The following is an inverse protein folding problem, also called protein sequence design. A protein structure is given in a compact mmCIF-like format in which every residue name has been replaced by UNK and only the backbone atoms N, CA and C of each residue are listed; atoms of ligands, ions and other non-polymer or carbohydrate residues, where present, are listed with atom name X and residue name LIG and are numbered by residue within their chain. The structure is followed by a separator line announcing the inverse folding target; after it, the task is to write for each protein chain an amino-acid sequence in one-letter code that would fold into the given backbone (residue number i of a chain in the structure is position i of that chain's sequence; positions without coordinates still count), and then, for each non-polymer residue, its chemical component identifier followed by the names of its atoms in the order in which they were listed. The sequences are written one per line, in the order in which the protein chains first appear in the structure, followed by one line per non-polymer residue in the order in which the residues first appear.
data_IF_158850033223
#
_entry.id   IF_158850033223
#
_cell.length_a   1.000
_cell.length_b   1.000
_cell.length_c   1.000
_cell.angle_alpha   90.00
_cell.angle_beta   90.00
_cell.angle_gamma   90.00
#
_symmetry.space_group_name_H-M   'P 1'
#
loop_
_entity.id
_entity.type
_entity.pdbx_description
1 polymer ?
#
# COMPACT_ATOMS: atom_id res chain seq x y z
N UNK A 1 -7.86 -20.30 23.78
CA UNK A 1 -8.93 -21.65 23.99
C UNK A 1 -9.21 -21.60 25.31
N UNK A 2 -8.51 -22.11 26.17
CA UNK A 2 -8.72 -22.26 27.70
C UNK A 2 -10.01 -21.63 28.19
N UNK A 3 -10.32 -20.45 28.10
CA UNK A 3 -11.55 -19.55 28.46
C UNK A 3 -12.86 -19.62 27.13
N UNK A 4 -12.57 -19.99 26.27
CA UNK A 4 -13.57 -20.02 25.26
C UNK A 4 -13.68 -19.28 24.77
N UNK A 5 -12.63 -17.93 24.90
CA UNK A 5 -13.04 -16.43 24.08
C UNK A 5 -12.87 -16.50 22.77
N UNK A 6 -13.62 -16.08 21.64
CA UNK A 6 -13.18 -15.84 20.12
C UNK A 6 -12.11 -14.39 20.00
N UNK A 7 -11.00 -14.37 19.27
CA UNK A 7 -10.55 -12.99 19.03
C UNK A 7 -10.21 -13.69 17.75
N UNK A 8 -11.14 -12.44 17.04
CA UNK A 8 -11.13 -12.25 15.28
C UNK A 8 -9.90 -11.06 14.96
N UNK A 9 -8.80 -11.57 14.51
CA UNK A 9 -8.01 -11.17 13.67
C UNK A 9 -7.80 -11.17 12.22
N UNK A 10 -7.18 -9.33 12.00
CA UNK A 10 -7.29 -9.74 10.44
C UNK A 10 -8.63 -9.64 10.34
N UNK A 11 -9.00 -8.69 10.19
CA UNK A 11 -10.85 -8.46 9.96
C UNK A 11 -11.21 -7.21 9.60
N UNK A 12 -10.57 -6.43 8.89
CA UNK A 12 -10.60 -5.15 8.26
C UNK A 12 -10.48 -5.33 6.64
N UNK A 13 -9.60 -4.56 6.25
CA UNK A 13 -10.03 -4.44 4.95
C UNK A 13 -8.53 -5.39 3.94
N UNK A 14 -7.40 -4.95 4.19
CA UNK A 14 -6.18 -5.77 3.98
C UNK A 14 -5.11 -5.44 4.63
N UNK A 15 -5.14 -6.63 5.94
CA UNK A 15 -5.90 -7.88 5.74
C UNK A 15 -7.51 -7.61 6.39
N UNK A 16 -8.44 -8.87 6.06
CA UNK A 16 -9.70 -8.99 6.22
C UNK A 16 -10.45 -9.05 4.74
N UNK A 17 -10.90 -8.17 4.37
CA UNK A 17 -12.02 -8.46 3.14
C UNK A 17 -10.78 -9.22 2.37
N UNK A 18 -9.64 -8.93 2.03
CA UNK A 18 -8.95 -9.47 1.18
C UNK A 18 -8.80 -11.08 1.54
N UNK A 19 -8.72 -11.41 2.21
CA UNK A 19 -9.12 -12.68 2.93
C UNK A 19 -10.44 -13.51 2.39
N UNK A 20 -11.61 -12.66 2.56
CA UNK A 20 -13.07 -13.18 2.37
C UNK A 20 -12.94 -13.51 1.04
N UNK A 21 -12.68 -12.54 0.23
CA UNK A 21 -12.64 -12.52 -1.13
C UNK A 21 -11.63 -13.58 -2.05
N UNK A 22 -10.56 -13.59 -1.53
CA UNK A 22 -10.19 -14.92 -1.80
C UNK A 22 -10.54 -16.14 -1.40
N UNK A 23 -10.87 -16.63 -0.06
CA UNK A 23 -11.30 -17.69 -0.50
C UNK A 23 -12.28 -18.25 -0.41
N UNK A 24 -13.41 -17.55 -0.68
CA UNK A 24 -14.77 -17.50 -1.49
C UNK A 24 -13.92 -17.81 -2.83
N UNK A 25 -13.43 -17.39 -3.74
CA UNK A 25 -12.89 -18.08 -5.05
C UNK A 25 -11.66 -18.71 -5.03
N UNK A 26 -11.08 -19.04 -4.48
CA UNK A 26 -10.56 -20.86 -3.59
C UNK A 26 -11.55 -21.70 -3.20
N UNK A 27 -12.23 -21.38 -2.97
CA UNK A 27 -12.91 -22.65 -2.48
C UNK A 27 -14.06 -23.39 -3.28
N UNK A 28 -14.62 -22.17 -4.08
CA UNK A 28 -15.53 -22.29 -5.43
C UNK A 28 -14.30 -23.16 -6.61
N UNK A 29 -13.22 -23.09 -6.87
CA UNK A 29 -12.19 -23.78 -7.59
C UNK A 29 -12.29 -24.88 -7.27
N UNK A 30 -11.83 -25.27 -6.25
CA UNK A 30 -11.57 -26.75 -4.97
C UNK A 30 -12.79 -27.33 -5.48
N UNK A 31 -13.50 -26.98 -5.17
CA UNK A 31 -15.36 -27.43 -5.20
C UNK A 31 -15.53 -28.02 -6.62
N UNK A 32 -15.03 -27.29 -7.81
CA UNK A 32 -14.86 -28.36 -8.88
C UNK A 32 -14.00 -28.64 -9.29
N UNK A 33 -13.06 -29.10 -8.19
CA UNK A 33 -11.81 -30.18 -8.95
C UNK A 33 -10.38 -29.47 -9.40
N UNK A 34 -10.79 -28.17 -9.26
CA UNK A 34 -9.38 -27.53 -9.60
C UNK A 34 -8.19 -27.00 -8.45
N UNK A 35 -7.37 -27.32 -9.36
CA UNK A 35 -5.85 -27.07 -8.71
C UNK A 35 -5.49 -25.85 -8.84
N UNK A 36 -4.85 -25.13 -7.59
CA UNK A 36 -4.53 -23.58 -7.78
C UNK A 36 -2.85 -23.68 -8.12
N UNK A 37 -3.03 -22.73 -9.06
CA UNK A 37 -1.28 -22.55 -9.44
C UNK A 37 -0.83 -21.29 -9.15
N UNK A 38 -1.67 -20.48 -9.42
CA UNK A 38 -1.55 -18.94 -9.49
C UNK A 38 -2.21 -18.45 -8.31
N UNK A 39 -1.91 -17.58 -7.25
CA UNK A 39 -2.98 -16.81 -6.50
C UNK A 39 -1.89 -15.22 -6.61
N UNK A 40 -2.63 -14.03 -6.96
CA UNK A 40 -2.03 -12.37 -6.99
C UNK A 40 -3.18 -11.44 -6.25
N UNK A 41 -3.20 -10.79 -5.26
CA UNK A 41 -3.59 -10.29 -4.34
C UNK A 41 -3.28 -9.01 -4.49
N UNK A 42 -3.78 -8.15 -4.69
CA UNK A 42 -3.36 -6.50 -4.73
C UNK A 42 -4.25 -5.41 -3.95
N UNK A 43 -4.07 -4.71 -3.17
CA UNK A 43 -5.08 -3.79 -2.61
C UNK A 43 -4.67 -2.20 -2.60
N UNK A 44 -5.59 -1.17 -2.54
CA UNK A 44 -4.80 -0.06 -2.50
C UNK A 44 -6.41 1.21 -1.95
N UNK A 45 -5.52 1.88 -1.30
CA UNK A 45 -6.58 2.81 -1.06
C UNK A 45 -5.72 4.32 -1.71
N UNK A 46 -6.68 4.86 -2.40
CA UNK A 46 -6.55 5.98 -3.56
C UNK A 46 -7.41 7.10 -3.33
N UNK A 47 -7.16 8.31 -4.25
CA UNK A 47 -8.23 8.58 -3.99
C UNK A 47 -9.11 7.95 -5.52
N UNK A 48 -10.52 8.89 -5.18
CA UNK A 48 -11.67 8.41 -6.48
C UNK A 48 -11.35 9.52 -7.98
N UNK A 49 -11.63 9.35 -8.75
CA UNK A 49 -10.98 10.12 -10.27
C UNK A 49 -11.52 11.22 -9.89
N UNK A 50 -12.90 11.68 -9.49
CA UNK A 50 -13.63 12.57 -9.40
C UNK A 50 -12.93 13.89 -8.47
N UNK A 51 -12.15 13.17 -7.70
CA UNK A 51 -11.17 14.14 -6.00
C UNK A 51 -9.93 14.08 -6.68
N UNK A 52 -9.52 13.48 -7.74
CA UNK A 52 -7.56 13.30 -8.02
C UNK A 52 -7.55 14.69 -8.91
N UNK A 53 -6.71 15.66 -7.98
CA UNK A 53 -6.79 16.88 -8.18
C UNK A 53 -4.81 17.38 -8.16
N UNK A 54 -4.26 15.65 -7.99
CA UNK A 54 -2.73 16.24 -8.03
C UNK A 54 -1.98 15.48 -8.56
N UNK A 55 -0.96 15.72 -8.83
CA UNK A 55 0.19 14.70 -9.80
C UNK A 55 0.81 13.64 -9.43
N UNK A 56 0.37 13.45 -8.33
CA UNK A 56 1.11 12.30 -7.42
C UNK A 56 -0.39 10.75 -7.52
N UNK A 57 -1.78 11.84 -7.79
CA UNK A 57 -3.09 10.93 -8.32
C UNK A 57 -2.99 10.31 -6.56
N UNK A 58 -2.91 10.76 -5.77
CA UNK A 58 -2.65 10.24 -3.85
C UNK A 58 -3.12 11.25 -3.29
N UNK A 59 -4.20 10.76 -2.42
CA UNK A 59 -4.39 11.70 -0.90
C UNK A 59 -4.33 10.68 0.40
N UNK A 60 -4.20 11.57 1.16
CA UNK A 60 -4.00 10.43 2.67
C UNK A 60 -5.59 9.98 2.93
N UNK A 61 -6.19 8.43 2.29
CA UNK A 61 -7.48 7.92 2.98
C UNK A 61 -7.42 7.34 4.39
N UNK A 62 -6.23 6.83 4.93
CA UNK A 62 -5.67 6.62 6.27
C UNK A 62 -4.33 7.22 6.93
N UNK A 63 -4.34 6.26 7.84
CA UNK A 63 -2.85 6.74 8.66
C UNK A 63 -1.72 7.25 7.85
N UNK A 64 -1.61 8.79 7.72
CA UNK A 64 -0.30 9.25 7.13
C UNK A 64 1.28 8.30 7.12
N UNK A 65 1.53 8.16 8.82
CA UNK A 65 3.03 7.80 9.17
C UNK A 65 2.68 6.29 8.67
N UNK A 66 2.24 4.98 8.17
CA UNK A 66 2.02 3.87 7.87
C UNK A 66 2.21 3.80 6.31
N UNK A 67 1.54 5.43 5.53
CA UNK A 67 2.06 5.09 4.25
C UNK A 67 3.61 5.70 4.13
N UNK A 68 4.00 6.46 4.88
CA UNK A 68 5.42 6.70 4.86
C UNK A 68 6.32 5.65 5.14
N UNK A 69 6.16 4.92 6.05
CA UNK A 69 6.72 4.13 6.52
C UNK A 69 6.39 2.72 5.94
N UNK A 70 5.34 2.60 4.58
CA UNK A 70 5.34 1.26 3.82
C UNK A 70 6.46 0.83 3.32
N UNK A 71 6.65 -0.65 3.68
CA UNK A 71 7.68 -1.59 3.37
C UNK A 71 8.80 -1.29 4.41
N UNK A 72 8.65 -0.62 5.22
CA UNK A 72 9.83 -0.87 6.28
C UNK A 72 9.77 -2.09 6.51
N UNK A 73 11.03 -2.66 7.77
CA UNK A 73 11.04 -3.66 8.55
C UNK A 73 11.28 -4.95 8.24
N UNK A 74 11.54 -4.72 7.15
CA UNK A 74 12.24 -6.28 6.17
C UNK A 74 11.97 -6.24 4.50
N UNK A 75 12.51 -7.38 4.16
CA UNK A 75 12.52 -7.37 3.21
C UNK A 75 10.73 -7.96 2.49
N UNK A 76 10.18 -7.52 1.52
CA UNK A 76 9.35 -8.12 0.67
C UNK A 76 9.15 -9.74 0.01
N UNK A 77 8.77 -10.91 0.35
CA UNK A 77 8.78 -12.17 0.08
C UNK A 77 7.78 -12.56 -0.43
N UNK A 78 7.93 -13.34 -1.03
CA UNK A 78 6.62 -14.23 -2.13
C UNK A 78 7.20 -15.32 -3.02
N UNK A 79 6.51 -16.04 -3.72
CA UNK A 79 6.83 -16.77 -4.54
C UNK A 79 5.84 -16.60 -5.90
N UNK A 80 6.75 -17.03 -7.09
CA UNK A 80 6.66 -16.44 -8.36
C UNK A 80 7.58 -17.53 -9.56
N UNK A 81 6.65 -17.90 -10.18
CA UNK A 81 6.94 -19.71 -10.84
C UNK A 81 7.50 -20.45 -10.30
N UNK A 82 7.11 -20.57 -9.19
CA UNK A 82 8.10 -21.69 -8.43
C UNK A 82 9.48 -21.18 -7.56
N UNK A 83 9.65 -19.59 -7.74
CA UNK A 83 11.18 -19.42 -7.14
C UNK A 83 10.38 -18.28 -6.22
N UNK A 84 11.30 -18.28 -5.11
CA UNK A 84 11.21 -17.85 -3.92
C UNK A 84 11.79 -15.86 -4.62
N UNK A 85 11.17 -15.39 -3.78
CA UNK A 85 11.61 -14.18 -4.41
C UNK A 85 11.83 -13.15 -3.39
N UNK A 86 12.43 -12.03 -2.94
CA UNK A 86 13.19 -11.01 -1.43
C UNK A 86 13.49 -9.97 -2.10
N UNK A 87 12.62 -8.60 -2.01
CA UNK A 87 12.93 -7.34 -2.19
C UNK A 87 13.07 -6.49 -1.20
N UNK A 88 14.35 -6.28 -0.88
CA UNK A 88 14.81 -5.21 -0.14
C UNK A 88 14.16 -4.05 0.17
N UNK A 89 13.96 -3.42 0.57
CA UNK A 89 13.00 -2.18 1.18
C UNK A 89 13.52 -1.00 -0.24
N UNK A 90 14.76 -0.74 -0.08
CA UNK A 90 15.93 0.41 -0.94
C UNK A 90 15.48 0.19 -2.42
N UNK A 91 14.99 -1.06 -2.90
CA UNK A 91 14.58 -1.42 -4.50
C UNK A 91 13.10 -1.91 -4.38
N UNK A 92 12.20 -1.95 -3.42
CA UNK A 92 10.78 -2.17 -3.37
C UNK A 92 10.29 -1.60 -4.54
N UNK A 93 10.00 -0.17 -4.53
CA UNK A 93 9.04 0.43 -5.27
C UNK A 93 10.10 0.51 -6.69
N UNK A 94 10.98 0.03 -7.07
CA UNK A 94 11.53 0.08 -8.47
C UNK A 94 11.13 -1.19 -9.31
N UNK A 95 10.85 -2.19 -8.58
CA UNK A 95 9.67 -3.03 -9.13
C UNK A 95 8.39 -3.19 -8.85
N UNK A 96 7.94 -2.78 -10.12
CA UNK A 96 5.93 -2.87 -10.10
C UNK A 96 5.76 -3.98 -11.39
N UNK A 97 4.61 -4.74 -10.56
CA UNK A 97 3.75 -5.21 -11.38
C UNK A 97 2.71 -4.12 -12.18
N UNK A 98 1.98 -4.59 -13.17
CA UNK A 98 1.08 -3.32 -13.98
C UNK A 98 0.11 -4.13 -13.87
N UNK A 99 -1.67 -3.44 -13.28
CA UNK A 99 -2.67 -4.46 -13.86
C UNK A 99 -4.04 -3.17 -14.57
N UNK A 100 -4.76 -3.77 -14.88
CA UNK A 100 -5.82 -3.34 -15.41
C UNK A 100 -7.23 -3.63 -14.65
N UNK A 101 -8.11 -2.52 -14.62
CA UNK A 101 -9.00 -2.62 -13.75
C UNK A 101 -10.11 -2.12 -14.68
N UNK A 102 -11.38 -2.74 -15.06
CA UNK A 102 -12.05 -2.62 -15.98
C UNK A 102 -12.91 -1.07 -15.31
N UNK A 103 -13.04 -0.23 -16.10
CA UNK A 103 -14.15 1.14 -15.96
C UNK A 103 -13.07 2.42 -14.92
N UNK A 104 -11.98 1.71 -14.68
CA UNK A 104 -11.18 2.68 -13.89
C UNK A 104 -9.59 2.97 -14.18
N UNK A 105 -9.13 1.90 -15.44
CA UNK A 105 -8.12 2.29 -16.03
C UNK A 105 -6.46 1.06 -15.32
N UNK A 106 -5.27 1.47 -15.55
CA UNK A 106 -4.06 1.28 -15.41
C UNK A 106 -3.70 1.65 -14.35
N UNK A 107 -3.28 0.85 -13.15
CA UNK A 107 -2.39 0.72 -12.10
C UNK A 107 -1.22 0.17 -11.97
N UNK A 108 -0.60 0.38 -11.08
CA UNK A 108 0.79 -0.14 -10.44
C UNK A 108 0.73 -0.65 -9.52
N UNK A 109 1.27 -1.67 -8.98
CA UNK A 109 1.42 -2.41 -7.97
C UNK A 109 2.63 -2.96 -7.23
N UNK A 110 3.66 -2.45 -5.91
CA UNK A 110 4.62 -3.57 -5.44
C UNK A 110 4.58 -4.20 -4.30
N UNK A 111 5.41 -4.89 -4.13
CA UNK A 111 4.91 -6.32 -3.03
C UNK A 111 4.90 -5.85 -1.50
N UNK A 112 3.74 -6.09 -0.87
CA UNK A 112 3.61 -6.22 0.13
C UNK A 112 4.34 -6.57 1.25
N UNK A 113 5.34 -6.36 2.28
CA UNK A 113 5.93 -7.14 3.49
C UNK A 113 6.31 -8.87 2.87
N UNK A 114 5.73 -9.61 3.44
CA UNK A 114 5.42 -11.43 3.37
C UNK A 114 4.60 -12.14 3.43
N UNK A 115 4.42 -12.32 2.01
CA UNK A 115 3.18 -12.88 1.06
C UNK A 115 3.26 -14.72 1.43
N UNK A 116 4.45 -14.92 1.90
CA UNK A 116 4.98 -16.13 2.27
C UNK A 116 3.49 -17.14 3.45
N UNK A 117 3.99 -16.23 4.54
CA UNK A 117 3.04 -16.36 5.96
C UNK A 117 1.45 -17.18 5.53
N UNK A 118 1.02 -16.12 4.28
CA UNK A 118 0.00 -16.86 4.09
C UNK A 118 -0.47 -17.67 3.25
N UNK A 119 0.70 -18.83 2.69
CA UNK A 119 0.44 -19.74 1.70
C UNK A 119 -0.17 -20.81 2.54
N UNK A 120 0.28 -21.17 4.03
CA UNK A 120 -0.74 -22.24 4.38
C UNK A 120 -2.23 -21.81 4.76
N UNK A 121 -1.93 -20.65 5.17
CA UNK A 121 -3.08 -20.11 5.77
C UNK A 121 -4.66 -20.33 4.69
N UNK A 122 -3.70 -20.22 3.31
CA UNK A 122 -5.09 -20.13 2.35
C UNK A 122 -5.02 -21.38 1.69
N UNK A 123 -4.03 -22.14 2.14
CA UNK A 123 -3.90 -24.23 1.49
C UNK A 123 -3.28 -23.82 -0.09
N UNK A 124 -2.03 -22.87 0.17
CA UNK A 124 -1.22 -22.46 -1.62
C UNK A 124 -0.25 -23.24 -1.15
N UNK A 125 -0.10 -24.18 -0.38
CA UNK A 125 1.36 -24.54 -0.15
C UNK A 125 2.12 -25.25 -1.57
N UNK A 126 1.26 -25.67 -2.43
CA UNK A 126 1.89 -26.38 -3.84
C UNK A 126 1.77 -25.31 -4.68
N UNK A 127 0.90 -23.84 -4.90
CA UNK A 127 1.07 -22.86 -5.58
C UNK A 127 2.72 -22.82 -6.13
N UNK A 128 2.66 -22.10 -7.19
CA UNK A 128 3.57 -22.03 -7.71
C UNK A 128 3.76 -20.34 -7.77
N UNK A 129 2.78 -19.54 -7.60
CA UNK A 129 3.05 -18.13 -7.26
C UNK A 129 1.93 -17.55 -6.05
N UNK A 130 2.68 -16.88 -5.34
CA UNK A 130 1.66 -16.42 -3.80
C UNK A 130 2.48 -15.45 -4.29
N UNK A 131 1.63 -14.47 -4.43
CA UNK A 131 2.28 -12.72 -4.19
C UNK A 131 1.12 -11.80 -3.70
N UNK A 132 1.40 -11.33 -3.08
CA UNK A 132 0.59 -10.03 -2.54
C UNK A 132 1.21 -8.46 -2.18
N UNK A 133 0.46 -7.71 -2.89
CA UNK A 133 1.05 -6.32 -3.13
C UNK A 133 -0.12 -4.96 -2.92
N UNK A 134 0.78 -3.70 -3.21
CA UNK A 134 0.61 -2.28 -2.81
C UNK A 134 -0.37 -1.96 -4.08
N UNK A 135 -1.22 -1.05 -4.55
CA UNK A 135 -1.40 -0.73 -5.50
C UNK A 135 -2.00 0.55 -5.30
N UNK A 136 -1.08 1.27 -6.80
CA UNK A 136 -0.88 2.88 -6.57
C UNK A 136 -1.69 3.17 -7.97
N UNK A 137 -1.28 4.44 -8.50
CA UNK A 137 -1.33 5.25 -9.58
C UNK A 137 -0.09 4.83 -10.45
N UNK A 138 0.08 4.57 -11.76
CA UNK A 138 1.32 4.65 -12.22
C UNK A 138 2.13 6.01 -12.42
N UNK A 139 3.11 5.49 -12.30
CA UNK A 139 4.20 6.32 -11.89
C UNK A 139 4.20 7.14 -10.46
N UNK A 140 3.44 6.66 -9.49
CA UNK A 140 3.72 6.81 -7.89
C UNK A 140 5.11 6.05 -7.48
N UNK A 141 5.15 4.92 -7.55
CA UNK A 141 6.33 4.47 -7.17
C UNK A 141 7.78 4.55 -7.66
N UNK A 142 7.61 5.03 -9.17
CA UNK A 142 8.71 5.91 -9.34
C UNK A 142 9.42 7.30 -8.48
N UNK A 143 8.41 7.99 -8.44
CA UNK A 143 8.51 9.37 -7.85
C UNK A 143 8.82 8.84 -6.06
N UNK A 144 8.14 7.84 -5.38
CA UNK A 144 8.42 7.80 -4.22
C UNK A 144 9.69 6.91 -3.56
N UNK A 145 9.83 6.04 -4.67
CA UNK A 145 11.32 5.83 -5.20
C UNK A 145 12.49 7.19 -4.71
N UNK A 146 12.56 8.00 -5.15
CA UNK A 146 13.24 8.85 -4.82
C UNK A 146 13.47 9.10 -3.75
N UNK A 147 12.48 9.77 -2.77
CA UNK A 147 11.75 9.96 -1.30
C UNK A 147 12.83 8.81 -0.60
N UNK A 148 13.16 7.80 -0.89
CA UNK A 148 13.37 6.37 -0.30
C UNK A 148 14.75 6.69 -0.66
N UNK A 149 15.50 6.86 -1.85
CA UNK A 149 16.92 6.79 -2.12
C UNK A 149 18.06 8.04 -1.25
N UNK A 150 16.71 8.80 -1.26
CA UNK A 150 17.42 10.06 -0.43
C UNK A 150 17.35 10.30 0.70
N UNK A 151 16.75 8.56 1.29
CA UNK A 151 16.30 8.46 2.84
C UNK A 151 15.40 9.46 3.44
N UNK A 152 14.63 9.63 3.21
CA UNK A 152 13.58 10.88 3.61
C UNK A 152 12.57 10.00 4.28
N UNK A 153 12.33 9.02 3.87
CA UNK A 153 11.50 7.69 4.67
C UNK A 153 11.82 6.99 6.10
N UNK A 154 13.53 7.48 6.01
CA UNK A 154 14.39 7.09 7.82
C UNK A 154 13.57 7.33 9.30
N UNK A 155 12.98 6.68 9.72
CA UNK A 155 12.93 6.86 11.06
C UNK A 155 13.56 6.49 12.34
N UNK A 156 14.91 5.91 11.79
CA UNK A 156 15.65 5.24 12.57
C UNK A 156 16.71 6.29 13.43
N UNK A 157 16.55 7.60 12.58
CA UNK A 157 17.19 8.79 13.51
C UNK A 157 16.87 10.08 13.84
N UNK A 158 17.13 11.53 14.40
CA UNK A 158 16.24 12.19 14.55
C UNK A 158 17.34 13.12 13.92
N UNK A 159 16.83 14.46 13.61
CA UNK A 159 17.67 15.55 12.57
C UNK A 159 17.88 16.70 13.94
N UNK A 160 18.87 16.91 14.28
CA UNK A 160 19.01 18.19 15.43
C UNK A 160 18.82 19.46 14.53
N UNK A 161 18.15 20.23 15.38
CA UNK A 161 17.46 21.96 14.95
C UNK A 161 16.39 21.60 13.77
N UNK A 162 15.80 20.26 13.99
CA UNK A 162 14.39 20.53 12.36
C UNK A 162 13.62 21.34 12.77
N UNK A 163 13.24 21.97 13.96
CA UNK A 163 12.03 22.93 13.61
C UNK A 163 12.70 24.11 13.12
N UNK A 164 13.66 24.91 12.86
CA UNK A 164 14.22 25.81 12.58
C UNK A 164 14.19 25.69 10.54
N UNK A 165 14.60 24.66 10.61
CA UNK A 165 14.94 23.67 8.86
C UNK A 165 13.48 24.57 7.91
N UNK A 166 14.06 25.05 6.84
CA UNK A 166 13.25 25.25 6.34
C UNK A 166 12.75 23.65 5.64
N UNK A 167 12.01 23.53 4.22
CA UNK A 167 11.61 22.46 3.25
C UNK A 167 12.99 22.04 2.64
N UNK A 168 13.51 23.59 1.92
CA UNK A 168 14.63 23.76 1.10
C UNK A 168 15.57 22.86 2.13
N UNK A 169 16.40 23.45 3.32
CA UNK A 169 16.96 22.97 3.80
C UNK A 169 16.99 21.69 4.24
N UNK A 170 15.96 21.38 4.19
CA UNK A 170 15.71 19.96 5.01
C UNK A 170 16.01 18.93 3.28
N UNK A 171 15.66 19.49 2.38
CA UNK A 171 15.61 18.80 1.00
C UNK A 171 17.29 18.36 0.84
N UNK A 172 17.70 19.41 1.16
CA UNK A 172 19.05 19.95 0.72
C UNK A 172 20.10 19.11 2.25
N UNK A 173 19.93 18.68 3.02
CA UNK A 173 20.63 17.76 3.85
C UNK A 173 20.69 16.42 3.28
N UNK A 174 20.05 16.02 2.31
CA UNK A 174 20.29 14.58 1.99
C UNK A 174 21.26 14.44 0.89
N UNK A 175 21.59 15.97 0.13
CA UNK A 175 22.30 16.03 -1.20
C UNK A 175 23.83 15.94 -1.05
N UNK A 176 24.64 16.18 -1.80
CA UNK A 176 26.23 16.29 -1.90
C UNK A 176 26.44 17.86 -2.09
N UNK A 177 27.18 17.94 -0.79
CA UNK A 177 28.09 19.70 -1.19
C UNK A 177 28.45 19.83 -2.69
N UNK A 178 27.88 21.07 -3.17
CA UNK A 178 28.25 21.83 -4.12
C UNK A 178 27.90 23.16 -4.23
N UNK A 179 29.12 23.90 -4.24
CA UNK A 179 29.28 25.32 -4.37
C UNK A 179 28.73 26.28 -4.98
N UNK A 180 28.04 26.07 -6.26
CA UNK A 180 27.23 26.65 -7.14
C UNK A 180 26.17 26.37 -7.28
N UNK A 181 25.69 24.58 -7.66
CA UNK A 181 24.29 24.32 -7.93
C UNK A 181 23.40 24.73 -6.70
N UNK A 182 22.24 24.69 -7.03
CA UNK A 182 21.16 24.98 -6.17
C UNK A 182 20.62 23.56 -6.02
N UNK A 183 19.96 23.56 -5.07
CA UNK A 183 19.12 22.77 -4.41
C UNK A 183 18.22 21.57 -5.23
N UNK A 184 17.65 22.24 -6.00
CA UNK A 184 17.38 21.47 -7.33
C UNK A 184 17.98 21.13 -8.50
N UNK A 185 18.97 21.62 -8.87
CA UNK A 185 20.27 20.97 -9.67
C UNK A 185 20.77 19.44 -8.77
N UNK A 186 21.17 19.96 -7.81
CA UNK A 186 21.58 18.92 -7.22
C UNK A 186 21.37 17.70 -6.55
N UNK A 187 19.55 18.23 -6.73
CA UNK A 187 18.84 16.68 -6.73
C UNK A 187 18.41 15.92 -7.65
N UNK A 188 18.28 16.40 -9.12
CA UNK A 188 18.17 16.52 -10.32
C UNK A 188 19.32 15.22 -11.14
N UNK A 189 20.81 15.82 -10.45
CA UNK A 189 22.19 15.09 -10.54
C UNK A 189 21.70 13.74 -10.27
N UNK A 190 21.70 13.86 -8.94
CA UNK A 190 22.16 13.14 -7.78
C UNK A 190 21.34 11.97 -7.69
N UNK A 191 19.98 11.98 -8.34
CA UNK A 191 19.22 11.27 -8.72
C UNK A 191 18.95 10.77 -10.44
N UNK A 192 19.60 11.66 -10.97
CA UNK A 192 19.12 11.29 -12.42
C UNK A 192 18.01 11.76 -13.29
N UNK A 193 17.05 12.69 -12.53
CA UNK A 193 15.83 12.95 -12.94
C UNK A 193 16.23 14.15 -14.32
N UNK A 194 15.82 13.87 -15.49
CA UNK A 194 15.51 14.74 -16.47
C UNK A 194 14.37 16.28 -16.26
N UNK A 195 14.81 16.96 -16.77
CA UNK A 195 14.04 17.94 -16.95
C UNK A 195 12.33 17.96 -16.62
N UNK A 196 12.39 17.23 -17.93
CA UNK A 196 10.88 17.21 -18.42
C UNK A 196 10.35 15.54 -17.97
N UNK A 197 10.79 15.15 -16.80
CA UNK A 197 10.49 13.82 -16.29
C UNK A 197 8.95 14.49 -15.38
N UNK A 198 8.49 13.99 -15.62
CA UNK A 198 6.99 14.11 -14.47
C UNK A 198 7.25 13.61 -13.39
N UNK A 199 8.42 12.79 -12.67
CA UNK A 199 8.68 13.25 -11.50
C UNK A 199 8.70 14.12 -10.96
N UNK A 200 9.72 14.90 -11.82
CA UNK A 200 10.50 16.59 -10.91
C UNK A 200 9.10 16.72 -10.87
N UNK A 201 8.40 17.32 -11.32
CA UNK A 201 7.05 17.49 -11.40
C UNK A 201 6.03 17.25 -9.86
N UNK A 202 6.25 15.97 -9.57
CA UNK A 202 5.90 15.52 -8.82
C UNK A 202 6.15 16.05 -7.56
N UNK A 203 7.86 16.04 -7.34
CA UNK A 203 8.67 16.49 -6.48
C UNK A 203 8.49 17.95 -6.08
N UNK A 204 8.50 19.00 -7.43
CA UNK A 204 7.89 20.19 -7.13
C UNK A 204 6.68 20.58 -6.49
N UNK A 205 5.70 19.70 -6.39
CA UNK A 205 4.12 19.65 -6.43
C UNK A 205 4.28 19.80 -4.74
N UNK A 206 4.91 18.76 -4.39
CA UNK A 206 4.92 18.26 -2.51
C UNK A 206 5.51 19.36 -1.71
N UNK A 207 6.23 20.94 -2.45
CA UNK A 207 6.86 21.62 -1.81
C UNK A 207 8.37 21.80 -1.44
N UNK A 208 9.35 20.72 -1.77
CA UNK A 208 10.19 20.18 -1.00
C UNK A 208 11.25 20.93 -1.45
N UNK A 209 11.21 22.14 -2.06
CA UNK A 209 11.88 23.09 -2.42
C UNK A 209 11.80 24.54 -2.08
N UNK A 210 10.52 24.64 -0.73
CA UNK A 210 10.20 25.84 -0.25
C UNK A 210 11.03 26.00 0.87
N UNK A 211 11.56 27.70 0.76
CA UNK A 211 12.89 28.56 1.12
C UNK A 211 11.96 29.08 2.26
N UNK A 212 10.73 28.96 2.32
CA UNK A 212 10.21 29.97 3.41
C UNK A 212 9.41 29.25 4.61
N UNK A 213 8.78 28.20 4.43
CA UNK A 213 8.22 27.03 5.03
C UNK A 213 9.18 26.39 5.84
N UNK A 214 8.99 26.42 7.12
CA UNK A 214 9.71 25.83 8.27
C UNK A 214 9.27 24.69 8.65
N UNK A 215 9.88 23.65 8.95
CA UNK A 215 9.56 21.78 10.06
C UNK A 215 8.55 22.05 10.99
N UNK A 216 9.34 23.06 11.81
CA UNK A 216 8.58 23.42 12.96
C UNK A 216 8.59 22.11 13.82
N UNK A 217 8.91 20.93 13.57
CA UNK A 217 8.80 19.60 14.61
C UNK A 217 10.49 19.34 15.01
N UNK A 218 10.71 19.85 16.60
CA UNK A 218 11.24 19.47 17.56
C UNK A 218 11.91 18.18 17.43
N UNK A 219 13.38 17.72 16.67
CA UNK A 219 14.20 16.53 17.24
C UNK A 219 13.25 15.43 16.24
N UNK A 220 12.84 15.50 14.61
CA UNK A 220 12.13 15.38 14.17
C UNK A 220 12.84 14.20 13.43
N UNK A 221 12.55 12.67 13.08
CA UNK A 221 13.01 12.11 12.30
C UNK A 221 13.21 12.57 10.52
N UNK A 222 13.22 12.29 9.63
CA UNK A 222 12.81 11.93 8.26
C UNK A 222 11.58 11.75 7.56
N UNK A 223 11.46 10.66 8.28
CA UNK A 223 9.95 10.34 7.93
C UNK A 223 9.03 11.40 8.60
N UNK A 224 9.10 11.51 9.85
CA UNK A 224 8.20 12.86 10.19
C UNK A 224 7.87 14.15 9.51
N UNK A 225 9.17 14.18 9.16
CA UNK A 225 9.16 15.92 8.60
C UNK A 225 8.34 15.51 7.04
N UNK A 226 8.93 14.36 6.29
CA UNK A 226 8.30 13.91 4.84
C UNK A 226 6.55 13.53 5.50
N UNK A 227 6.65 12.45 6.55
CA UNK A 227 4.64 12.84 6.82
C UNK A 227 4.28 14.64 7.40
N UNK A 228 4.89 15.32 7.40
CA UNK A 228 4.31 16.78 7.74
C UNK A 228 4.10 17.45 6.41
N UNK A 229 5.17 17.74 5.56
CA UNK A 229 5.15 18.12 3.97
C UNK A 229 4.30 17.19 3.50
N UNK A 230 4.43 15.90 3.30
CA UNK A 230 3.14 15.38 2.74
C UNK A 230 1.60 15.48 3.16
N UNK A 231 1.25 15.73 4.10
CA UNK A 231 0.10 15.99 4.74
C UNK A 231 -0.49 17.20 4.41
N UNK A 232 0.12 18.37 4.11
CA UNK A 232 0.05 19.94 3.80
C UNK A 232 -0.50 19.83 2.56
N UNK A 233 -0.51 18.66 1.17
CA UNK A 233 -0.39 18.73 0.00
C UNK A 233 -1.62 17.41 -0.04
N UNK A 234 -1.40 16.01 0.93
CA UNK A 234 -2.52 15.19 0.19
C UNK A 234 -3.79 14.61 1.38
N UNK A 235 -3.97 16.11 2.07
CA UNK A 235 -5.33 16.11 2.73
C UNK A 235 -6.56 15.63 1.92
N UNK A 236 -6.93 14.91 2.09
CA UNK A 236 -8.52 15.20 1.49
C UNK A 236 -9.35 16.69 1.77
N UNK A 237 -9.89 17.27 0.85
CA UNK A 237 -10.91 17.86 1.12
C UNK A 237 -12.05 18.01 1.69
N UNK A 238 -12.92 19.13 2.49
CA UNK A 238 -14.80 18.42 2.73
C UNK A 238 -15.00 17.56 1.50
N UNK A 239 -15.28 17.51 0.48
CA UNK A 239 -16.22 16.76 -0.33
C UNK A 239 -15.43 15.73 -1.70
N UNK A 240 -14.10 15.81 -0.84
CA UNK A 240 -13.00 14.74 -1.41
C UNK A 240 -13.91 13.16 -1.50
N UNK A 241 -13.93 12.39 -2.52
CA UNK A 241 -13.73 10.82 -1.96
C UNK A 241 -12.61 10.04 -2.28
N UNK A 242 -12.57 9.28 -1.62
CA UNK A 242 -11.49 8.29 -1.40
C UNK A 242 -12.04 7.02 -2.28
N UNK A 243 -10.82 5.80 -2.73
CA UNK A 243 -11.61 5.07 -3.36
C UNK A 243 -10.48 3.68 -3.19
N UNK A 244 -11.38 2.49 -2.34
CA UNK A 244 -10.51 1.50 -2.74
C UNK A 244 -10.38 0.41 -4.03
N UNK A 245 -9.39 0.28 -4.13
CA UNK A 245 -9.16 -1.02 -5.39
C UNK A 245 -8.77 -2.60 -4.64
N UNK A 246 -9.48 -3.58 -4.87
CA UNK A 246 -8.76 -4.91 -4.36
C UNK A 246 -9.00 -5.77 -5.81
N UNK A 247 -8.08 -5.96 -6.23
CA UNK A 247 -7.61 -6.87 -7.51
C UNK A 247 -7.25 -8.51 -6.58
N UNK A 248 -7.49 -9.58 -7.43
CA UNK A 248 -7.25 -10.91 -6.71
C UNK A 248 -7.25 -11.45 -8.47
N UNK A 249 -6.47 -12.44 -8.71
CA UNK A 249 -5.91 -13.08 -10.34
C UNK A 249 -5.62 -14.45 -9.58
N UNK A 250 -6.41 -15.56 -9.67
CA UNK A 250 -6.48 -16.90 -9.78
C UNK A 250 -6.11 -17.60 -10.93
N UNK A 251 -5.12 -18.47 -11.27
CA UNK A 251 -4.84 -19.25 -12.23
C UNK A 251 -4.69 -20.70 -11.72
N UNK A 252 -5.76 -21.46 -12.31
CA UNK A 252 -5.75 -22.85 -12.09
C UNK A 252 -5.75 -23.77 -12.98
N UNK A 253 -5.48 -25.18 -12.45
CA UNK A 253 -5.71 -26.11 -13.93
C UNK A 253 -6.82 -27.01 -12.99
N UNK A 254 -7.80 -27.19 -14.14
CA UNK A 254 -9.32 -28.29 -14.38
C UNK A 254 -9.12 -28.55 -15.59
N UNK A 255 -9.52 -30.38 -15.17
CA UNK A 255 -9.50 -31.33 -16.43
C UNK A 255 -8.10 -31.20 -17.45
N UNK A 256 -7.05 -30.64 -16.93
CA UNK A 256 -5.91 -30.47 -17.62
C UNK A 256 -5.92 -29.83 -17.99
N UNK A 257 -6.95 -28.19 -17.96
CA UNK A 257 -6.98 -27.15 -18.84
C UNK A 257 -6.47 -25.80 -17.88
N UNK A 258 -5.42 -25.62 -18.30
CA UNK A 258 -5.11 -23.89 -17.54
C UNK A 258 -6.22 -23.04 -17.19
N UNK A 259 -6.39 -22.48 -16.69
CA UNK A 259 -7.80 -21.41 -16.42
C UNK A 259 -7.46 -20.14 -15.58
N UNK A 260 -8.21 -18.72 -15.85
CA UNK A 260 -7.96 -17.56 -14.86
C UNK A 260 -9.40 -17.28 -14.87
N UNK A 261 -9.61 -16.97 -13.51
CA UNK A 261 -10.33 -16.20 -12.97
C UNK A 261 -9.20 -14.87 -12.31
N UNK A 262 -10.27 -13.46 -12.63
CA UNK A 262 -9.49 -12.06 -12.30
C UNK A 262 -11.22 -11.51 -11.12
N UNK A 263 -10.79 -11.43 -10.00
CA UNK A 263 -11.84 -10.90 -9.10
C UNK A 263 -11.57 -9.38 -8.43
N UNK A 264 -12.36 -8.21 -8.93
CA UNK A 264 -11.96 -6.99 -8.58
C UNK A 264 -13.18 -6.56 -7.62
N UNK A 265 -12.69 -5.52 -6.67
CA UNK A 265 -13.89 -4.82 -6.01
C UNK A 265 -13.48 -3.26 -5.68
N UNK A 266 -14.28 -2.50 -6.25
CA UNK A 266 -13.54 -0.72 -6.24
C UNK A 266 -14.98 -0.87 -5.40
N UNK A 267 -14.68 0.08 -4.12
CA UNK A 267 -15.64 0.98 -3.13
C UNK A 267 -14.94 2.16 -3.67
N UNK A 268 -16.50 3.62 -3.29
CA UNK A 268 -15.61 4.61 -3.63
C UNK A 268 -16.56 5.30 -1.99
N UNK A 269 -15.93 6.05 -1.61
CA UNK A 269 -16.23 6.92 -0.30
C UNK A 269 -17.32 7.92 -0.73
N UNK A 270 -17.87 8.80 0.01
CA UNK A 270 -19.01 9.65 -0.11
C UNK A 270 -18.13 11.11 0.13
N UNK A 271 -17.66 11.23 0.92
CA UNK A 271 -16.38 12.45 1.43
C UNK A 271 -15.34 12.04 2.62
N UNK A 272 -14.90 13.26 3.19
CA UNK A 272 -13.77 13.28 3.63
C UNK A 272 -14.23 12.13 5.13
N UNK A 273 -15.51 12.42 5.14
CA UNK A 273 -15.78 12.01 6.88
C UNK A 273 -16.45 9.93 6.48
N UNK A 274 -17.26 10.09 5.24
CA UNK A 274 -17.48 8.38 5.12
C UNK A 274 -16.58 7.93 4.01
N UNK A 275 -15.57 7.59 4.34
CA UNK A 275 -14.61 7.31 3.16
C UNK A 275 -14.67 6.07 3.48
N UNK A 276 -14.62 5.07 2.22
CA UNK A 276 -14.73 3.99 1.31
C UNK A 276 -13.70 3.29 2.68
N UNK A 277 -12.66 3.77 2.77
CA UNK A 277 -11.50 3.09 3.71
C UNK A 277 -12.24 2.61 4.89
N UNK A 278 -12.75 4.08 5.84
CA UNK A 278 -13.36 3.61 6.69
C UNK A 278 -14.95 2.80 6.50
N UNK A 279 -15.48 2.44 5.96
CA UNK A 279 -16.39 1.84 5.12
C UNK A 279 -16.01 0.10 5.32
N UNK A 280 -15.01 -0.20 4.55
CA UNK A 280 -13.85 -1.38 4.19
C UNK A 280 -13.26 -1.90 5.42
N UNK A 281 -12.62 -1.13 6.26
CA UNK A 281 -12.46 -1.37 7.77
C UNK A 281 -13.29 -1.65 8.92
N UNK A 282 -14.25 -0.93 8.82
CA UNK A 282 -15.35 -0.68 9.95
C UNK A 282 -16.23 -1.75 10.22
N UNK A 283 -17.31 -1.87 8.48
CA UNK A 283 -18.16 -2.59 8.87
C UNK A 283 -17.56 -3.91 8.65
N UNK A 284 -16.35 -4.20 8.12
CA UNK A 284 -16.07 -6.23 8.92
C UNK A 284 -16.16 -6.35 9.82
N UNK A 285 -15.37 -5.22 10.88
CA UNK A 285 -15.40 -5.75 12.53
C UNK A 285 -16.94 -5.99 13.23
N UNK A 286 -17.44 -4.72 12.63
CA UNK A 286 -19.16 -4.49 13.33
C UNK A 286 -19.77 -5.46 12.66
N UNK A 287 -19.82 -6.00 11.57
CA UNK A 287 -20.50 -7.80 10.56
C UNK A 287 -20.07 -9.30 12.04
N UNK A 288 -19.00 -8.99 11.94
CA UNK A 288 -18.07 -10.07 12.58
C UNK A 288 -18.46 -9.76 14.01
N UNK A 289 -18.55 -8.38 14.96
CA UNK A 289 -18.74 -8.86 16.32
C UNK A 289 -20.29 -9.62 16.61
N UNK A 290 -21.33 -8.57 15.82
CA UNK A 290 -22.77 -9.43 15.89
C UNK A 290 -22.54 -10.89 15.62
N UNK A 291 -22.15 -11.18 14.75
CA UNK A 291 -21.88 -12.69 14.43
C UNK A 291 -21.19 -13.03 15.58
N UNK A 292 -20.18 -13.05 16.37
CA UNK A 292 -19.70 -13.89 17.63
C UNK A 292 -21.22 -13.36 18.71
N UNK A 293 -21.54 -12.18 18.70
CA UNK A 293 -22.84 -12.10 20.28
C UNK A 293 -23.84 -13.02 19.90
N UNK A 294 -24.26 -13.12 18.42
CA UNK A 294 -25.65 -14.15 17.82
C UNK A 294 -24.87 -15.93 17.89
N UNK A 295 -23.69 -16.04 18.72
CA UNK A 295 -23.37 -17.26 18.50
C UNK A 295 -22.95 -17.83 17.29
N UNK A 296 -23.15 -16.73 16.09
CA UNK A 296 -22.91 -17.57 14.27
C UNK A 296 -21.10 -18.23 14.72
N UNK A 297 -20.42 -16.85 15.26
CA UNK A 297 -19.28 -17.72 15.16
C UNK A 297 -18.61 -18.06 16.56
N UNK A 298 -18.03 -18.90 17.12
CA UNK A 298 -18.45 -19.56 17.99
C UNK A 298 -17.11 -20.28 18.41
N UNK A 299 -16.14 -20.38 17.14
CA UNK A 299 -14.54 -21.27 17.85
C UNK A 299 -13.99 -20.49 18.59
N UNK A 300 -13.09 -21.01 19.27
CA UNK A 300 -12.50 -20.28 20.25
C UNK A 300 -10.74 -19.77 19.96
N UNK A 301 -10.26 -19.42 20.43
CA UNK A 301 -9.01 -18.68 20.29
C UNK A 301 -9.30 -17.52 19.45
N UNK A 302 -7.65 -17.80 18.61
CA UNK A 302 -7.17 -16.06 17.35
C UNK A 302 -7.98 -16.94 15.99
N UNK A 303 -9.18 -16.52 15.76
CA UNK A 303 -9.32 -16.91 14.27
C UNK A 303 -8.65 -15.69 13.08
N UNK A 304 -8.89 -15.94 11.67
CA UNK A 304 -8.97 -15.18 10.84
C UNK A 304 -10.09 -15.45 10.06
N UNK A 305 -10.79 -14.30 9.27
CA UNK A 305 -11.72 -15.00 8.51
C UNK A 305 -11.32 -15.28 7.13
N UNK A 306 -11.24 -16.79 7.62
CA UNK A 306 -10.71 -17.95 6.19
C UNK A 306 -11.88 -18.60 6.02
N UNK A 307 -12.40 -18.71 6.79
CA UNK A 307 -14.06 -20.21 6.60
C UNK A 307 -15.33 -19.32 6.45
N UNK A 308 -16.09 -20.34 5.72
CA UNK A 308 -17.24 -19.82 4.91
C UNK A 308 -18.40 -19.05 6.33
N UNK A 309 -18.31 -19.52 7.49
CA UNK A 309 -18.72 -18.50 8.50
C UNK A 309 -18.76 -17.33 8.83
#
# INVERSE_FOLDING_TARGET
KENGLVFMNEIGLDPGIDHMSAMKVLDEIREKGGEIILFESFCGGLVAPESDTNLWNYKFTWNPRNVVLAGQGGAAKFIQEGKYKYIPYSKLFRRTEFLEVEGYGRFEAYANRDSLKYRSVYGLDDALTCYRGTIRRVGYSRAWDILVQLGMTDDSYTIDNSEDMTYREFTNSFLPYHPTDTVEIKLRHAQKIDQDDIIWDKLVEIDLFNPNKKVGLVKATPAQILEKILAEKWALEPNDKDMIVMYHKFGYELNGEKKQIDSTMVCIGDDQTYTSMAKTVGLPVAIATLKILNKEIITPGVQLPITKE
#
